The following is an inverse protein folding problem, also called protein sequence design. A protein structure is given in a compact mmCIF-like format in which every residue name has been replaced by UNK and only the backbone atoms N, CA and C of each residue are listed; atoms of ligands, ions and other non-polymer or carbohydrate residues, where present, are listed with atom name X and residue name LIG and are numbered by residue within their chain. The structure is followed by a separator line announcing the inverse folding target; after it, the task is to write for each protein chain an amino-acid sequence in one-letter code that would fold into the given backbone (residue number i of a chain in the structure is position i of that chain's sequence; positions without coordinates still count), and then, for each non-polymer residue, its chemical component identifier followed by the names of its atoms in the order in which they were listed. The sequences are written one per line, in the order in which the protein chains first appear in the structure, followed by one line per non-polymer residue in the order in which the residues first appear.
data_IF_280764417493
#
_entry.id   IF_280764417493
#
_cell.length_a   1.000
_cell.length_b   1.000
_cell.length_c   1.000
_cell.angle_alpha   90.00
_cell.angle_beta   90.00
_cell.angle_gamma   90.00
#
_symmetry.space_group_name_H-M   'P 1'
#
loop_
_entity.id
_entity.type
_entity.pdbx_description
1 polymer ?
#
# COMPACT_ATOMS: atom_id res chain seq x y z
N UNK A 1 53.59 -27.87 -21.78
CA UNK A 1 52.70 -28.78 -20.93
C UNK A 1 51.71 -27.49 -20.72
N UNK A 2 49.92 -27.52 -21.41
CA UNK A 2 49.23 -26.97 -20.79
C UNK A 2 48.44 -28.20 -19.59
N UNK A 3 48.25 -28.01 -18.57
CA UNK A 3 47.99 -28.76 -17.70
C UNK A 3 47.19 -27.57 -16.46
N UNK A 4 45.83 -27.54 -16.48
CA UNK A 4 44.92 -27.47 -15.47
C UNK A 4 44.85 -25.68 -14.64
N UNK A 5 44.50 -24.80 -15.38
CA UNK A 5 44.28 -24.10 -14.16
C UNK A 5 43.01 -24.13 -13.87
N UNK A 6 42.75 -24.73 -12.99
CA UNK A 6 41.97 -25.14 -12.07
C UNK A 6 41.80 -23.32 -10.87
N UNK A 7 40.63 -22.51 -11.62
CA UNK A 7 40.52 -21.58 -10.38
C UNK A 7 40.65 -21.71 -9.14
N UNK A 8 41.98 -21.76 -8.41
CA UNK A 8 42.04 -21.56 -6.94
C UNK A 8 41.75 -19.86 -6.73
N UNK A 9 40.46 -20.06 -5.86
CA UNK A 9 40.38 -18.19 -5.37
C UNK A 9 41.28 -17.65 -4.97
N UNK A 10 41.74 -16.70 -5.07
CA UNK A 10 42.97 -15.83 -4.61
C UNK A 10 43.65 -16.04 -3.07
N UNK A 11 42.51 -16.51 -2.12
CA UNK A 11 43.21 -17.12 -0.94
C UNK A 11 44.30 -18.47 -1.18
N UNK A 12 44.31 -19.10 -2.10
CA UNK A 12 45.51 -20.51 -2.36
C UNK A 12 47.16 -19.99 -2.61
N UNK A 13 46.59 -18.69 -3.33
CA UNK A 13 48.03 -18.08 -3.85
C UNK A 13 49.10 -17.98 -3.02
N UNK A 14 50.07 -18.49 -2.39
CA UNK A 14 50.59 -18.41 -1.70
C UNK A 14 52.07 -18.06 -2.54
N UNK A 15 52.21 -18.08 -3.60
CA UNK A 15 54.04 -17.63 -4.70
C UNK A 15 53.50 -16.55 -5.67
N UNK A 16 53.84 -15.42 -6.47
CA UNK A 16 53.83 -14.54 -7.02
C UNK A 16 53.55 -15.06 -8.37
N UNK A 17 52.54 -14.89 -9.03
CA UNK A 17 52.69 -15.04 -10.41
C UNK A 17 53.71 -14.71 -11.31
N UNK A 18 54.66 -15.24 -11.74
CA UNK A 18 55.53 -14.78 -12.25
C UNK A 18 55.90 -15.12 -13.91
N UNK A 19 56.05 -13.94 -14.48
CA UNK A 19 55.93 -14.22 -15.90
C UNK A 19 57.30 -13.55 -16.76
N UNK A 20 58.18 -14.60 -17.70
CA UNK A 20 59.71 -14.34 -17.67
C UNK A 20 59.45 -13.71 -18.98
N UNK A 21 60.18 -12.92 -19.73
CA UNK A 21 60.59 -11.82 -21.07
C UNK A 21 61.54 -11.53 -21.16
N UNK A 22 61.68 -11.99 -22.48
CA UNK A 22 63.24 -11.93 -22.88
C UNK A 22 62.77 -10.52 -24.09
N UNK A 23 63.73 -9.66 -23.78
CA UNK A 23 63.36 -8.62 -24.77
C UNK A 23 65.39 -9.23 -25.74
N UNK A 24 64.66 -8.92 -27.50
CA UNK A 24 66.04 -8.85 -28.35
C UNK A 24 66.34 -7.88 -28.61
N UNK A 25 67.42 -7.09 -29.15
CA UNK A 25 67.38 -6.25 -29.68
C UNK A 25 67.81 -6.16 -31.07
N UNK A 26 67.58 -5.25 -32.10
CA UNK A 26 68.08 -5.73 -33.22
C UNK A 26 69.39 -6.15 -33.84
N UNK A 27 70.15 -6.27 -32.88
CA UNK A 27 71.76 -6.56 -33.26
C UNK A 27 71.64 -8.19 -33.04
N UNK A 28 70.63 -8.79 -32.19
CA UNK A 28 70.46 -10.30 -31.85
C UNK A 28 70.37 -10.15 -30.22
N UNK A 29 71.01 -9.62 -29.46
CA UNK A 29 71.62 -9.25 -28.51
C UNK A 29 69.97 -9.67 -27.70
N UNK A 30 70.10 -10.77 -26.43
CA UNK A 30 68.71 -10.56 -25.32
C UNK A 30 68.97 -10.40 -23.84
N UNK A 31 67.94 -9.81 -23.48
CA UNK A 31 68.00 -9.69 -21.91
C UNK A 31 66.97 -9.89 -21.20
N UNK A 32 66.64 -11.11 -20.06
CA UNK A 32 65.82 -11.38 -19.73
C UNK A 32 65.17 -10.84 -18.11
N UNK A 33 64.01 -10.61 -18.06
CA UNK A 33 63.59 -10.26 -16.80
C UNK A 33 61.91 -10.50 -16.45
N UNK A 34 62.14 -10.80 -15.01
CA UNK A 34 60.49 -10.80 -14.73
C UNK A 34 59.78 -10.48 -14.06
N UNK A 35 58.32 -10.13 -14.56
CA UNK A 35 57.55 -9.71 -13.59
C UNK A 35 56.44 -10.65 -12.74
N UNK A 36 56.77 -10.38 -11.71
CA UNK A 36 55.98 -10.57 -10.17
C UNK A 36 54.68 -9.95 -10.14
N UNK A 37 53.70 -10.95 -10.02
CA UNK A 37 52.28 -10.04 -9.79
C UNK A 37 51.91 -10.69 -8.42
N UNK A 38 51.86 -10.43 -7.03
CA UNK A 38 51.52 -11.40 -5.99
C UNK A 38 49.51 -10.85 -5.59
N UNK A 39 48.73 -11.63 -6.35
CA UNK A 39 47.58 -11.14 -5.84
C UNK A 39 47.53 -11.49 -4.28
N UNK A 40 46.47 -10.14 -3.98
CA UNK A 40 46.19 -10.00 -2.39
C UNK A 40 44.99 -10.92 -1.96
N UNK A 41 45.05 -11.92 -1.46
CA UNK A 41 43.42 -12.22 -1.20
C UNK A 41 42.87 -11.36 0.13
N UNK A 42 41.60 -10.84 -0.42
CA UNK A 42 40.36 -10.23 0.22
C UNK A 42 39.66 -11.36 1.02
N UNK A 43 39.59 -10.99 2.81
CA UNK A 43 38.49 -11.87 3.33
C UNK A 43 36.77 -11.46 2.68
N UNK A 44 35.65 -12.21 3.18
CA UNK A 44 34.93 -11.86 2.63
C UNK A 44 34.36 -10.91 3.52
N UNK A 45 33.56 -10.45 2.66
CA UNK A 45 33.00 -8.85 3.09
C UNK A 45 31.73 -8.82 2.61
N UNK A 46 30.79 -9.29 3.63
CA UNK A 46 29.40 -8.78 3.45
C UNK A 46 28.75 -7.59 3.83
N UNK A 47 28.20 -6.85 3.60
CA UNK A 47 27.97 -5.24 3.80
C UNK A 47 26.14 -4.82 3.31
N UNK A 48 25.55 -4.09 4.75
CA UNK A 48 24.38 -3.93 4.79
C UNK A 48 23.90 -3.34 3.59
N UNK A 49 22.77 -3.78 2.74
CA UNK A 49 22.04 -3.17 1.84
C UNK A 49 20.49 -2.59 2.22
N UNK A 50 20.12 -1.44 1.23
CA UNK A 50 19.00 -0.81 1.34
C UNK A 50 18.35 -0.71 -0.18
N UNK A 51 17.62 -1.99 -0.55
CA UNK A 51 16.87 -1.20 -2.22
C UNK A 51 16.76 -0.01 -2.71
N UNK A 52 16.41 0.41 -3.73
CA UNK A 52 15.96 1.54 -4.23
C UNK A 52 14.60 1.89 -3.35
N UNK A 53 14.20 2.54 -3.52
CA UNK A 53 13.03 3.39 -2.39
C UNK A 53 11.79 2.58 -3.60
N UNK A 54 10.69 1.70 -3.05
CA UNK A 54 9.53 1.53 -3.49
C UNK A 54 8.49 2.52 -3.34
N UNK A 55 7.83 2.80 -4.19
CA UNK A 55 6.69 3.34 -4.07
C UNK A 55 5.15 2.15 -3.83
N UNK A 56 4.40 2.83 -3.01
CA UNK A 56 2.95 1.82 -2.65
C UNK A 56 2.01 2.55 -2.62
N UNK A 57 1.38 2.00 -3.51
CA UNK A 57 0.29 2.27 -3.62
C UNK A 57 -0.93 1.77 -2.75
N UNK A 58 -1.68 2.83 -1.79
CA UNK A 58 -3.12 2.15 -1.14
C UNK A 58 -3.82 2.37 -1.53
N UNK A 59 -5.28 1.81 -1.25
CA UNK A 59 -6.52 2.04 -1.14
C UNK A 59 -7.33 1.61 0.00
N UNK A 60 -8.69 2.36 -0.05
CA UNK A 60 -9.21 2.20 1.34
C UNK A 60 -10.07 0.85 1.38
N UNK A 61 -10.05 0.14 2.46
CA UNK A 61 -10.59 -1.17 2.49
C UNK A 61 -12.05 -1.15 2.27
N UNK A 62 -12.55 -2.30 1.78
CA UNK A 62 -14.37 -2.20 1.03
C UNK A 62 -14.81 -3.57 1.35
N UNK A 63 -16.17 -3.53 1.88
CA UNK A 63 -16.71 -4.77 1.93
C UNK A 63 -18.01 -4.79 1.47
N UNK A 64 -18.48 -5.25 0.88
CA UNK A 64 -19.99 -6.05 0.17
C UNK A 64 -20.75 -6.07 1.66
N UNK A 65 -22.04 -4.93 1.80
CA UNK A 65 -22.69 -4.64 2.46
C UNK A 65 -24.31 -5.02 2.29
N UNK A 66 -25.05 -5.66 3.40
CA UNK A 66 -26.46 -5.90 3.14
C UNK A 66 -26.71 -5.73 4.81
N UNK A 67 -27.96 -4.80 4.44
CA UNK A 67 -28.37 -5.04 5.78
C UNK A 67 -30.44 -5.24 5.48
N UNK A 68 -30.78 -6.44 6.09
CA UNK A 68 -31.98 -6.87 5.95
C UNK A 68 -33.35 -6.55 7.69
N UNK A 69 -32.61 -5.69 7.78
CA UNK A 69 -33.60 -5.29 9.33
C UNK A 69 -34.53 -4.44 9.27
N UNK A 70 -34.62 -3.48 8.15
CA UNK A 70 -35.80 -2.86 7.55
C UNK A 70 -37.28 -2.71 7.47
N UNK A 71 -37.52 -3.61 8.09
CA UNK A 71 -39.17 -4.12 8.49
C UNK A 71 -39.52 -4.92 7.21
N UNK A 72 -41.06 -5.00 7.31
CA UNK A 72 -41.68 -5.37 6.64
C UNK A 72 -43.68 -5.11 6.61
N UNK A 73 -44.03 -4.82 5.50
CA UNK A 73 -45.24 -4.49 4.96
C UNK A 73 -46.21 -5.52 4.33
N UNK A 74 -47.39 -6.35 5.51
CA UNK A 74 -48.19 -6.86 4.54
C UNK A 74 -49.72 -6.04 4.94
N UNK A 75 -50.21 -6.77 3.87
CA UNK A 75 -51.82 -6.61 3.87
C UNK A 75 -52.85 -7.78 3.39
N UNK A 76 -54.03 -7.78 3.86
CA UNK A 76 -55.01 -8.76 3.48
C UNK A 76 -55.71 -8.66 1.77
N UNK A 77 -56.63 -9.40 1.70
CA UNK A 77 -57.21 -9.80 0.65
C UNK A 77 -57.71 -8.77 -0.27
N UNK A 78 -58.60 -7.86 0.80
CA UNK A 78 -59.47 -7.14 0.57
C UNK A 78 -58.29 -5.29 0.76
N UNK A 79 -57.14 -5.89 1.01
CA UNK A 79 -56.17 -4.38 1.00
C UNK A 79 -55.62 -3.59 -0.31
N UNK A 80 -55.49 -2.79 -0.22
CA UNK A 80 -54.94 -2.01 -1.47
C UNK A 80 -53.50 -1.15 -0.59
N UNK A 81 -52.73 -1.30 0.55
CA UNK A 81 -52.06 -0.58 0.82
C UNK A 81 -51.56 -1.34 2.17
N UNK A 82 -49.99 -1.38 2.19
CA UNK A 82 -49.39 -0.99 3.14
C UNK A 82 -48.17 -0.48 3.81
N UNK A 83 -47.86 0.07 5.27
CA UNK A 83 -46.43 0.47 5.49
C UNK A 83 -45.66 -0.08 6.40
N UNK A 84 -44.33 0.08 5.73
CA UNK A 84 -43.84 -0.78 6.65
C UNK A 84 -42.31 0.60 7.10
N UNK A 85 -41.64 0.03 8.11
CA UNK A 85 -40.80 0.96 8.52
C UNK A 85 -39.37 0.14 9.02
N UNK A 86 -38.06 0.41 9.25
CA UNK A 86 -37.30 0.12 10.44
C UNK A 86 -36.14 0.77 10.14
N UNK A 87 -34.88 0.13 10.94
CA UNK A 87 -33.52 0.66 10.90
C UNK A 87 -32.34 0.18 10.15
N UNK A 88 -31.45 0.74 10.00
CA UNK A 88 -30.30 0.18 9.66
C UNK A 88 -28.95 1.22 9.95
N UNK A 89 -27.99 0.69 9.84
CA UNK A 89 -26.75 1.12 10.73
C UNK A 89 -25.55 1.38 9.64
N UNK A 90 -24.94 2.31 9.84
CA UNK A 90 -23.71 2.15 8.98
C UNK A 90 -22.67 2.57 10.10
N UNK A 91 -21.50 1.37 10.62
CA UNK A 91 -20.52 1.39 11.41
C UNK A 91 -20.26 2.67 11.64
N UNK A 92 -19.33 3.24 13.04
CA UNK A 92 -18.37 4.26 12.93
C UNK A 92 -16.95 4.05 12.55
N UNK A 93 -16.40 4.81 11.60
CA UNK A 93 -15.57 4.71 10.54
C UNK A 93 -15.54 4.32 9.11
N UNK A 94 -16.84 4.15 9.01
CA UNK A 94 -17.15 3.72 7.54
C UNK A 94 -18.51 4.84 7.16
N UNK A 95 -18.03 4.53 5.43
CA UNK A 95 -19.26 5.58 4.78
C UNK A 95 -19.25 4.04 4.00
N UNK A 96 -21.16 4.17 3.60
CA UNK A 96 -21.89 3.64 2.39
C UNK A 96 -22.09 3.71 1.31
N UNK A 97 -21.35 3.66 0.55
CA UNK A 97 -21.09 4.22 -0.62
C UNK A 97 -22.12 2.93 -1.71
N UNK A 98 -22.65 3.35 -2.56
CA UNK A 98 -23.03 2.64 -4.12
C UNK A 98 -24.75 1.92 -3.50
N UNK A 99 -25.59 3.01 -2.43
CA UNK A 99 -26.50 1.64 -1.46
C UNK A 99 -27.48 1.76 -2.68
N UNK A 100 -28.53 0.44 -2.46
CA UNK A 100 -29.47 0.57 -3.03
C UNK A 100 -30.67 -0.06 -2.39
N UNK A 101 -31.81 0.18 -2.62
CA UNK A 101 -33.29 -0.42 -1.47
C UNK A 101 -33.51 -1.65 -2.89
N UNK A 102 -33.39 -3.00 -1.90
CA UNK A 102 -34.13 -4.17 -2.88
C UNK A 102 -35.54 -4.35 -1.77
N UNK A 103 -36.69 -4.12 -3.11
CA UNK A 103 -37.91 -4.84 -2.42
C UNK A 103 -38.01 -5.77 -2.89
N UNK A 104 -38.11 -6.87 -2.40
CA UNK A 104 -38.91 -8.48 -2.49
C UNK A 104 -40.54 -8.55 -1.99
N UNK A 105 -41.40 -8.58 -3.16
CA UNK A 105 -42.48 -8.44 -2.85
C UNK A 105 -43.37 -9.58 -3.67
N UNK A 106 -44.11 -10.51 -2.29
CA UNK A 106 -44.59 -11.70 -2.55
C UNK A 106 -46.36 -11.61 -2.61
N UNK A 107 -47.11 -11.98 -3.42
CA UNK A 107 -48.42 -12.04 -3.30
C UNK A 107 -49.03 -13.44 -3.82
N UNK A 108 -50.24 -13.74 -3.54
CA UNK A 108 -51.05 -14.50 -4.06
C UNK A 108 -52.51 -14.39 -4.93
N UNK A 109 -52.21 -13.36 -5.55
CA UNK A 109 -53.02 -13.25 -6.78
C UNK A 109 -52.48 -11.72 -7.60
N UNK A 110 -52.81 -11.45 -8.58
CA UNK A 110 -52.62 -10.24 -9.30
C UNK A 110 -53.02 -8.79 -8.90
N UNK A 111 -52.19 -8.19 -8.60
CA UNK A 111 -52.02 -7.09 -7.60
C UNK A 111 -52.75 -5.74 -8.87
N UNK A 112 -52.28 -5.81 -10.18
CA UNK A 112 -52.77 -5.12 -11.19
C UNK A 112 -51.34 -3.88 -10.94
N UNK A 113 -51.13 -2.60 -10.81
CA UNK A 113 -50.16 -1.98 -11.26
C UNK A 113 -49.88 -1.51 -9.06
N UNK A 114 -48.34 -1.90 -8.70
CA UNK A 114 -48.06 -2.05 -7.32
C UNK A 114 -47.10 -0.44 -7.18
N UNK A 115 -47.20 0.31 -6.44
CA UNK A 115 -46.14 1.39 -6.19
C UNK A 115 -45.87 1.40 -4.77
N UNK A 116 -44.47 1.72 -4.87
CA UNK A 116 -43.81 1.60 -3.64
C UNK A 116 -43.31 3.26 -3.50
N UNK A 117 -43.60 3.50 -2.20
CA UNK A 117 -43.39 4.82 -2.08
C UNK A 117 -42.23 4.76 -0.76
N UNK A 118 -41.17 5.52 -0.92
CA UNK A 118 -39.89 5.03 0.16
C UNK A 118 -39.29 6.40 0.41
N UNK A 119 -38.90 6.54 2.01
CA UNK A 119 -38.03 7.35 2.14
C UNK A 119 -36.95 6.84 3.33
N UNK A 120 -35.69 7.07 3.02
CA UNK A 120 -34.78 7.34 4.40
C UNK A 120 -34.40 8.60 4.92
N UNK A 121 -34.04 8.17 6.29
CA UNK A 121 -34.15 9.10 6.91
C UNK A 121 -33.15 8.88 8.40
N UNK A 122 -32.67 10.37 8.82
CA UNK A 122 -31.26 10.34 9.77
C UNK A 122 -31.83 11.41 10.82
N UNK A 123 -31.55 11.17 12.17
CA UNK A 123 -32.41 11.73 13.04
C UNK A 123 -34.11 13.09 12.38
N UNK A 124 -34.92 11.63 12.12
CA UNK A 124 -36.21 12.25 11.47
C UNK A 124 -36.20 13.02 10.21
N UNK A 125 -35.13 13.48 9.48
CA UNK A 125 -34.80 14.62 8.35
C UNK A 125 -34.81 13.44 7.21
N UNK A 126 -35.98 14.10 6.11
CA UNK A 126 -35.53 12.76 5.05
C UNK A 126 -34.26 13.54 3.99
N UNK A 127 -33.33 12.40 4.09
CA UNK A 127 -32.11 12.52 3.11
C UNK A 127 -32.22 12.20 1.48
N UNK A 128 -33.10 11.27 0.94
CA UNK A 128 -33.37 10.73 0.06
C UNK A 128 -34.97 9.86 0.25
N UNK A 129 -35.89 10.22 -1.04
CA UNK A 129 -36.81 9.41 -1.01
C UNK A 129 -37.22 9.47 -2.35
N UNK A 130 -38.16 8.64 -2.88
CA UNK A 130 -38.67 8.36 -4.02
C UNK A 130 -39.81 7.47 -4.42
N UNK A 131 -39.89 7.13 -5.47
CA UNK A 131 -41.48 5.99 -5.30
C UNK A 131 -41.28 5.02 -6.68
N UNK A 132 -40.71 3.96 -6.66
CA UNK A 132 -40.74 2.52 -7.60
C UNK A 132 -42.21 2.03 -8.25
N UNK A 133 -42.29 1.84 -9.40
CA UNK A 133 -43.14 0.84 -9.81
C UNK A 133 -43.19 -0.23 -9.74
N UNK A 134 -43.72 -1.32 -9.68
CA UNK A 134 -43.07 -2.91 -9.21
C UNK A 134 -44.21 -3.72 -10.79
N UNK A 135 -43.33 -4.09 -11.74
CA UNK A 135 -44.20 -4.09 -13.24
C UNK A 135 -44.30 -5.94 -12.87
N UNK A 136 -45.10 -6.40 -13.70
CA UNK A 136 -45.72 -7.80 -13.70
C UNK A 136 -45.86 -8.43 -12.33
N UNK A 137 -46.54 -7.74 -11.04
CA UNK A 137 -47.41 -8.39 -10.89
C UNK A 137 -48.26 -9.50 -11.12
N UNK A 138 -48.20 -10.69 -10.97
CA UNK A 138 -48.86 -12.02 -11.40
C UNK A 138 -48.37 -12.72 -10.12
N UNK A 139 -49.23 -13.87 -9.68
CA UNK A 139 -49.44 -14.87 -8.83
C UNK A 139 -47.40 -15.01 -8.81
N UNK A 140 -47.51 -15.08 -7.10
CA UNK A 140 -45.53 -15.62 -6.67
C UNK A 140 -45.16 -14.18 -6.34
N UNK A 141 -43.45 -13.96 -6.42
CA UNK A 141 -42.62 -12.63 -6.19
C UNK A 141 -42.14 -11.91 -7.10
N UNK A 142 -41.57 -11.09 -7.04
CA UNK A 142 -41.47 -10.05 -8.21
C UNK A 142 -40.31 -9.09 -6.99
N UNK A 143 -39.30 -8.73 -7.75
CA UNK A 143 -37.87 -7.81 -7.13
C UNK A 143 -37.97 -6.70 -7.69
N UNK A 144 -37.92 -5.10 -7.24
CA UNK A 144 -37.07 -4.20 -7.65
C UNK A 144 -36.15 -3.53 -6.95
N UNK A 145 -35.11 -2.65 -7.71
CA UNK A 145 -34.04 -2.57 -7.22
C UNK A 145 -34.33 -1.07 -7.68
N UNK A 146 -34.15 -0.23 -6.41
CA UNK A 146 -33.73 1.29 -6.99
C UNK A 146 -32.54 1.55 -5.89
N UNK A 147 -31.67 1.93 -7.45
CA UNK A 147 -30.33 2.69 -7.24
C UNK A 147 -30.04 3.80 -6.55
N UNK A 148 -29.55 4.68 -5.28
CA UNK A 148 -29.62 5.41 -4.56
C UNK A 148 -27.67 6.39 -5.46
N UNK A 149 -27.78 6.79 -6.55
CA UNK A 149 -26.89 7.22 -7.12
C UNK A 149 -26.48 8.74 -6.34
N UNK A 150 -25.03 7.98 -6.26
CA UNK A 150 -24.57 9.78 -5.82
C UNK A 150 -25.16 10.11 -3.93
N UNK A 151 -25.83 9.30 -3.52
CA UNK A 151 -25.90 8.87 -1.97
C UNK A 151 -24.62 8.08 -1.05
N UNK A 152 -23.87 9.27 -0.21
CA UNK A 152 -23.06 8.45 0.31
C UNK A 152 -23.65 8.44 2.00
N UNK A 153 -23.81 7.61 2.57
CA UNK A 153 -24.34 7.76 3.73
C UNK A 153 -23.10 7.26 4.72
N UNK A 154 -22.70 8.41 5.87
CA UNK A 154 -21.76 8.42 6.64
C UNK A 154 -22.00 7.59 7.97
N UNK A 155 -21.44 7.36 8.92
CA UNK A 155 -21.34 6.12 10.30
C UNK A 155 -22.98 6.79 10.83
N UNK A 156 -23.79 5.91 11.20
CA UNK A 156 -24.66 6.83 12.02
C UNK A 156 -26.13 5.44 11.39
N UNK A 157 -27.31 5.95 12.21
CA UNK A 157 -28.53 5.27 12.07
C UNK A 157 -29.47 5.87 11.42
N UNK A 158 -29.88 5.11 10.50
CA UNK A 158 -31.09 5.27 9.23
C UNK A 158 -32.16 4.65 9.25
N UNK A 159 -33.20 5.19 9.02
CA UNK A 159 -34.84 4.63 8.89
C UNK A 159 -35.33 4.88 7.26
N UNK A 160 -35.32 3.43 6.93
CA UNK A 160 -36.10 3.41 5.62
C UNK A 160 -37.89 3.42 5.92
N UNK A 161 -38.18 4.32 5.86
CA UNK A 161 -40.37 4.64 5.70
C UNK A 161 -40.17 3.80 4.36
N UNK A 162 -41.83 2.56 3.96
CA UNK A 162 -42.23 2.86 2.86
C UNK A 162 -43.88 2.34 2.94
N UNK A 163 -43.95 2.79 1.88
CA UNK A 163 -45.77 2.38 1.21
C UNK A 163 -45.73 1.82 0.31
N UNK A 164 -45.94 0.92 0.45
CA UNK A 164 -46.81 0.03 -0.98
C UNK A 164 -48.31 0.23 -1.46
N UNK A 165 -48.31 0.55 -2.55
CA UNK A 165 -50.31 0.94 -2.78
C UNK A 165 -50.28 -0.10 -4.43
N UNK A 166 -51.06 -0.78 -4.07
CA UNK A 166 -51.42 -1.69 -5.61
C UNK A 166 -53.01 -0.95 -5.74
N UNK A 167 -53.37 -1.49 -7.27
CA UNK A 167 -54.50 -0.67 -7.75
C UNK A 167 -56.13 -1.49 -7.45
N UNK A 168 -55.71 -2.75 -7.69
CA UNK A 168 -56.71 -3.85 -7.63
C UNK A 168 -56.56 -4.44 -6.15
N UNK A 169 -57.53 -4.60 -5.17
CA UNK A 169 -58.09 -5.07 -3.52
C UNK A 169 -56.70 -6.45 -4.21
N UNK A 170 -55.68 -6.76 -2.94
CA UNK A 170 -55.27 -8.23 -3.32
C UNK A 170 -53.90 -8.17 -1.73
N UNK A 171 -53.71 -9.48 -1.73
CA UNK A 171 -53.19 -9.89 -0.34
C UNK A 171 -51.21 -9.52 -0.51
N UNK A 172 -51.07 -9.19 0.12
CA UNK A 172 -49.10 -9.17 -0.63
C UNK A 172 -48.21 -8.27 0.82
N UNK A 173 -47.03 -8.62 0.57
CA UNK A 173 -45.70 -8.89 1.88
C UNK A 173 -44.74 -7.95 0.93
N UNK A 174 -44.54 -6.93 1.27
CA UNK A 174 -42.87 -5.87 1.05
C UNK A 174 -41.97 -6.73 1.92
N UNK A 175 -41.20 -6.82 1.56
CA UNK A 175 -39.95 -7.32 2.72
C UNK A 175 -38.89 -6.44 1.60
N UNK A 176 -37.95 -5.51 2.28
CA UNK A 176 -37.24 -4.89 1.69
C UNK A 176 -35.63 -4.86 1.99
N UNK A 177 -34.51 -4.74 1.36
CA UNK A 177 -33.45 -4.62 1.85
C UNK A 177 -32.46 -3.90 1.34
N UNK A 178 -31.53 -3.22 2.31
CA UNK A 178 -30.54 -2.10 1.81
C UNK A 178 -29.29 -2.91 1.35
N UNK A 179 -28.46 -2.45 0.40
CA UNK A 179 -27.31 -3.23 -0.24
C UNK A 179 -26.30 -2.20 -0.18
N UNK A 180 -25.10 -2.50 -0.50
CA UNK A 180 -23.93 -0.88 -1.04
C UNK A 180 -22.33 -1.83 -1.01
N UNK A 181 -21.53 -0.90 -0.40
CA UNK A 181 -20.06 -1.19 -0.33
C UNK A 181 -19.71 -0.35 0.57
N UNK A 182 -19.58 -0.96 1.73
CA UNK A 182 -18.91 0.07 2.89
C UNK A 182 -17.36 0.08 2.34
N UNK A 183 -16.73 1.41 2.79
CA UNK A 183 -15.59 1.92 3.08
C UNK A 183 -14.98 2.19 4.23
N UNK A 184 -14.09 1.54 4.24
CA UNK A 184 -13.51 2.26 6.15
C UNK A 184 -12.42 3.42 5.71
N UNK A 185 -12.63 4.37 6.71
CA UNK A 185 -12.25 5.78 6.40
C UNK A 185 -10.83 5.29 7.52
N UNK A 186 -10.61 4.52 8.03
CA UNK A 186 -8.98 4.25 8.79
C UNK A 186 -8.61 3.04 8.60
N UNK A 187 -8.83 2.06 7.49
CA UNK A 187 -8.30 1.29 6.85
C UNK A 187 -7.24 1.50 5.81
N UNK A 188 -6.51 1.75 5.52
CA UNK A 188 -5.76 1.92 4.50
C UNK A 188 -4.84 0.51 3.65
N UNK A 189 -4.75 0.31 2.11
CA UNK A 189 -4.15 -1.21 2.40
C UNK A 189 -3.34 -1.16 1.06
N UNK A 190 -2.29 -1.75 0.75
CA UNK A 190 -1.81 -1.64 -0.23
C UNK A 190 -2.74 -2.55 -1.62
N UNK A 191 -2.43 -1.98 -2.38
CA UNK A 191 -3.30 -2.18 -4.03
C UNK A 191 -2.37 -2.14 -4.97
N UNK A 192 -2.72 -3.38 -5.89
CA UNK A 192 -1.65 -3.63 -6.93
C UNK A 192 -0.65 -4.64 -6.79
N UNK A 193 0.45 -4.46 -7.33
CA UNK A 193 1.32 -4.79 -7.56
C UNK A 193 2.75 -4.00 -7.30
N UNK A 194 3.68 -4.08 -6.38
CA UNK A 194 4.92 -3.62 -5.97
C UNK A 194 6.00 -3.94 -5.83
N UNK A 195 7.13 -3.79 -6.67
CA UNK A 195 8.16 -4.74 -6.87
C UNK A 195 9.24 -3.58 -6.87
N UNK A 196 10.41 -4.34 -6.15
CA UNK A 196 11.71 -3.58 -6.11
C UNK A 196 12.62 -4.35 -6.94
N UNK A 197 13.41 -3.85 -7.68
CA UNK A 197 14.68 -4.81 -8.03
C UNK A 197 16.10 -4.19 -7.24
N UNK A 198 16.99 -4.68 -6.89
CA UNK A 198 18.15 -4.47 -6.71
C UNK A 198 19.46 -5.96 -7.48
N UNK A 199 20.65 -5.55 -6.57
CA UNK A 199 21.80 -6.83 -6.14
C UNK A 199 22.75 -6.45 -4.94
N UNK A 200 22.61 -7.29 -3.90
CA UNK A 200 23.31 -7.58 -2.89
C UNK A 200 25.12 -7.16 -3.15
N UNK A 201 25.82 -7.32 -4.35
CA UNK A 201 26.40 -7.77 -4.47
C UNK A 201 27.55 -6.50 -5.31
N UNK A 202 26.78 -5.63 -5.84
CA UNK A 202 27.54 -4.92 -6.75
C UNK A 202 27.02 -3.06 -6.69
N UNK A 203 27.26 -3.20 -4.92
CA UNK A 203 27.16 -2.35 -4.56
C UNK A 203 25.94 -0.68 -4.55
N UNK A 204 24.97 -1.20 -5.41
CA UNK A 204 24.16 -0.17 -6.00
C UNK A 204 23.05 0.22 -4.66
N UNK A 205 22.76 -1.28 -3.80
CA UNK A 205 22.39 -1.10 -2.76
C UNK A 205 23.09 -0.29 -1.67
N UNK A 206 24.42 -0.70 -1.59
CA UNK A 206 25.18 -0.26 -0.71
C UNK A 206 25.98 1.18 -0.29
N UNK A 207 25.28 2.11 -1.14
CA UNK A 207 25.79 3.14 -1.35
C UNK A 207 27.29 3.08 -2.46
N UNK A 208 27.46 2.15 -2.90
CA UNK A 208 28.61 2.06 -3.22
C UNK A 208 29.64 1.14 -3.04
N UNK A 209 29.35 0.20 -2.07
CA UNK A 209 30.29 -0.89 -1.53
C UNK A 209 29.56 -2.13 -2.02
N UNK A 210 30.52 -2.48 -2.84
CA UNK A 210 30.71 -3.71 -3.33
C UNK A 210 30.98 -5.10 -2.08
N UNK A 211 29.80 -6.05 -2.23
CA UNK A 211 30.47 -7.32 -1.27
C UNK A 211 31.52 -7.74 -1.61
N UNK A 212 31.88 -8.08 -0.94
CA UNK A 212 33.62 -8.90 -0.94
C UNK A 212 33.50 -10.67 -1.52
N UNK A 213 33.13 -11.07 -2.38
CA UNK A 213 33.38 -12.59 -2.95
C UNK A 213 34.65 -13.58 -3.17
N UNK A 214 34.67 -14.49 -2.48
CA UNK A 214 36.18 -15.13 -2.46
C UNK A 214 36.59 -16.18 -3.52
N UNK A 215 35.41 -16.27 -4.31
CA UNK A 215 35.17 -16.80 -5.63
C UNK A 215 33.86 -17.16 -6.72
N UNK A 216 33.71 -18.34 -7.66
CA UNK A 216 32.95 -19.59 -7.87
C UNK A 216 32.22 -20.31 -7.00
N UNK A 217 32.97 -20.28 -5.61
CA UNK A 217 32.61 -21.26 -4.75
C UNK A 217 31.55 -20.49 -3.41
N UNK A 218 31.65 -19.18 -3.70
CA UNK A 218 31.00 -18.59 -2.23
C UNK A 218 29.61 -18.87 -2.30
N UNK A 219 29.16 -19.25 -1.41
CA UNK A 219 27.65 -19.86 -1.09
C UNK A 219 27.08 -18.98 -0.15
N UNK A 220 25.63 -19.17 -0.72
CA UNK A 220 24.94 -17.46 -0.38
C UNK A 220 23.53 -17.94 0.20
N UNK A 221 23.36 -18.12 1.94
CA UNK A 221 22.50 -18.65 2.49
C UNK A 221 21.38 -16.81 3.25
N UNK A 222 20.04 -17.07 2.85
CA UNK A 222 19.54 -16.29 3.15
C UNK A 222 17.89 -16.80 3.94
N UNK A 223 18.01 -15.79 4.76
CA UNK A 223 17.05 -15.89 5.98
C UNK A 223 15.66 -14.92 5.75
N UNK A 224 14.51 -15.12 6.01
CA UNK A 224 13.08 -13.88 6.55
C UNK A 224 12.59 -14.54 7.63
N UNK A 225 11.12 -14.09 7.09
CA UNK A 225 9.97 -14.60 8.63
C UNK A 225 9.76 -15.97 8.63
N UNK A 226 9.44 -16.10 9.55
CA UNK A 226 8.97 -17.33 10.18
C UNK A 226 9.59 -18.98 10.05
N UNK A 227 10.93 -18.66 9.82
CA UNK A 227 11.86 -19.78 9.36
C UNK A 227 11.85 -19.94 7.76
N UNK A 228 11.33 -19.14 7.21
CA UNK A 228 11.68 -18.90 5.54
C UNK A 228 13.41 -18.54 5.67
N UNK A 229 14.23 -19.21 4.98
CA UNK A 229 15.49 -19.96 4.86
C UNK A 229 15.63 -20.53 3.25
N UNK A 230 16.92 -20.61 2.54
CA UNK A 230 17.74 -20.85 1.53
C UNK A 230 18.86 -20.93 1.56
N UNK A 231 19.49 -21.88 1.14
CA UNK A 231 21.17 -21.68 0.56
C UNK A 231 21.52 -22.03 -1.14
N UNK A 232 21.98 -21.03 -1.70
CA UNK A 232 22.19 -21.32 -2.80
C UNK A 232 23.71 -21.15 -3.19
N UNK A 233 24.07 -22.36 -3.94
CA UNK A 233 25.52 -22.82 -4.28
C UNK A 233 25.83 -23.36 -5.52
N UNK A 234 26.28 -22.56 -6.31
CA UNK A 234 27.20 -22.72 -7.73
C UNK A 234 28.39 -24.46 -7.72
N UNK A 235 28.72 -24.49 -6.56
CA UNK A 235 29.47 -25.98 -6.57
C UNK A 235 28.49 -27.29 -6.53
N UNK A 236 27.15 -27.00 -5.72
CA UNK A 236 26.21 -28.11 -5.95
C UNK A 236 26.11 -28.37 -7.61
N UNK A 237 26.56 -27.88 -8.67
CA UNK A 237 26.58 -28.20 -9.79
C UNK A 237 27.53 -28.83 -10.22
N UNK A 238 28.73 -29.14 -9.60
CA UNK A 238 29.44 -30.13 -10.20
C UNK A 238 30.48 -31.37 -9.27
N UNK A 239 29.50 -31.68 -8.26
CA UNK A 239 29.76 -32.91 -7.43
C UNK A 239 28.31 -33.63 -6.61
N UNK A 240 27.80 -34.14 -7.46
CA UNK A 240 27.07 -35.40 -7.78
C UNK A 240 28.11 -36.05 -6.71
N UNK A 241 28.48 -36.25 -5.32
CA UNK A 241 29.25 -37.25 -4.99
C UNK A 241 28.90 -37.60 -3.02
N UNK A 242 27.99 -38.40 -3.53
CA UNK A 242 27.53 -39.39 -2.20
C UNK A 242 27.86 -38.67 -1.06
N UNK A 243 27.32 -37.65 -0.14
CA UNK A 243 27.00 -37.62 1.15
C UNK A 243 25.24 -37.38 1.59
N UNK A 244 25.12 -38.46 2.73
CA UNK A 244 23.73 -37.62 3.08
C UNK A 244 23.69 -37.17 4.27
N UNK A 245 23.25 -35.92 4.33
CA UNK A 245 22.63 -34.96 5.17
C UNK A 245 22.24 -33.83 4.48
N UNK A 246 21.58 -33.69 3.38
CA UNK A 246 20.29 -32.71 3.04
C UNK A 246 20.57 -32.78 1.71
N UNK A 247 19.21 -32.83 0.93
CA UNK A 247 18.84 -32.49 -0.37
C UNK A 247 19.50 -31.06 -0.74
N UNK A 248 20.63 -30.62 -1.07
CA UNK A 248 21.13 -29.56 -1.11
C UNK A 248 20.30 -29.68 -2.51
N UNK A 249 19.14 -28.89 -3.11
CA UNK A 249 18.72 -28.89 -4.06
C UNK A 249 19.36 -27.35 -5.16
N UNK A 250 19.39 -27.73 -6.49
CA UNK A 250 20.40 -27.44 -7.05
C UNK A 250 19.30 -25.82 -7.30
N UNK A 251 19.88 -24.73 -6.43
CA UNK A 251 19.02 -24.07 -6.80
C UNK A 251 20.06 -22.79 -7.46
N UNK A 252 19.97 -21.72 -8.44
CA UNK A 252 20.51 -21.08 -8.75
C UNK A 252 19.90 -19.69 -8.34
N UNK A 253 18.35 -19.87 -7.93
CA UNK A 253 17.18 -18.80 -7.42
C UNK A 253 16.73 -19.43 -6.32
N UNK A 254 15.79 -18.53 -5.29
CA UNK A 254 15.20 -19.13 -3.90
C UNK A 254 14.22 -18.19 -3.50
N UNK A 255 13.26 -18.61 -3.29
CA UNK A 255 11.91 -17.53 -2.95
C UNK A 255 11.89 -17.24 -1.70
N UNK A 256 12.48 -16.60 -0.95
CA UNK A 256 11.99 -15.93 0.81
C UNK A 256 10.66 -15.69 1.52
N UNK A 257 10.21 -15.88 2.42
CA UNK A 257 9.12 -14.99 2.29
C UNK A 257 9.27 -14.15 3.64
N UNK A 258 8.95 -12.41 3.06
CA UNK A 258 9.41 -11.82 4.28
C UNK A 258 7.95 -11.59 5.21
N UNK A 259 7.94 -10.36 5.70
CA UNK A 259 6.73 -10.55 6.82
C UNK A 259 5.58 -9.51 5.91
N UNK A 260 5.99 -9.18 4.73
CA UNK A 260 4.86 -8.24 4.05
C UNK A 260 5.41 -8.44 2.87
N UNK A 261 5.78 -9.29 2.21
CA UNK A 261 6.44 -9.74 0.52
C UNK A 261 6.99 -10.99 0.34
N UNK A 262 7.45 -11.25 -0.76
CA UNK A 262 8.25 -12.28 -1.20
C UNK A 262 9.53 -11.29 -1.89
N UNK A 263 10.58 -12.18 -1.23
CA UNK A 263 11.92 -12.04 -1.89
C UNK A 263 12.64 -13.60 -2.90
N UNK A 264 12.51 -13.01 -3.87
CA UNK A 264 12.92 -13.76 -5.13
C UNK A 264 14.61 -13.34 -5.50
N UNK A 265 15.42 -14.04 -4.77
CA UNK A 265 16.67 -13.96 -5.09
C UNK A 265 17.59 -14.39 -5.98
N UNK A 266 18.85 -14.26 -6.64
CA UNK A 266 19.53 -15.29 -7.69
C UNK A 266 20.76 -15.29 -6.41
N UNK A 267 21.66 -16.47 -7.19
CA UNK A 267 22.99 -16.61 -6.84
C UNK A 267 23.82 -15.49 -6.89
N UNK A 268 23.68 -14.66 -8.06
CA UNK A 268 24.42 -14.21 -8.71
C UNK A 268 24.11 -12.27 -7.89
N UNK A 269 23.26 -12.22 -6.78
CA UNK A 269 22.92 -11.49 -6.07
C UNK A 269 21.62 -10.41 -6.21
N UNK A 270 20.70 -10.88 -7.71
CA UNK A 270 20.18 -10.18 -8.03
C UNK A 270 19.17 -10.46 -7.47
N UNK A 271 18.05 -9.79 -7.33
CA UNK A 271 16.67 -10.04 -6.63
C UNK A 271 15.56 -9.28 -7.02
N UNK A 272 14.69 -9.53 -6.88
CA UNK A 272 12.88 -9.12 -6.72
C UNK A 272 12.69 -9.14 -5.81
N UNK A 273 12.11 -8.18 -4.83
CA UNK A 273 11.21 -7.92 -3.92
C UNK A 273 9.92 -7.85 -4.27
N UNK A 274 8.78 -8.57 -4.04
CA UNK A 274 7.35 -8.50 -4.39
C UNK A 274 6.44 -7.85 -3.31
N UNK A 275 5.70 -6.74 -2.56
CA UNK A 275 5.08 -6.73 -1.47
C UNK A 275 3.45 -7.58 -2.05
N UNK A 276 2.98 -7.82 -0.92
CA UNK A 276 1.99 -8.69 -0.92
C UNK A 276 1.03 -7.33 -1.24
N UNK A 277 -0.58 -7.65 -1.94
CA UNK A 277 -1.34 -6.77 -1.84
C UNK A 277 -2.29 -6.73 -0.77
N UNK A 278 -3.09 -6.18 -0.31
CA UNK A 278 -4.13 -6.11 1.04
C UNK A 278 -3.26 -6.28 2.23
N UNK A 279 -1.93 -6.05 2.31
CA UNK A 279 -1.63 -5.56 3.75
C UNK A 279 -1.75 -4.27 3.92
N UNK A 280 -2.39 -3.99 5.29
CA UNK A 280 -3.11 -2.93 6.09
C UNK A 280 -1.62 -2.41 6.50
N UNK A 281 -1.97 -0.54 6.31
CA UNK A 281 -0.36 0.08 6.91
C UNK A 281 -0.42 0.30 7.89
N UNK A 282 -1.07 0.50 9.01
CA UNK A 282 -1.51 0.31 10.48
C UNK A 282 -1.09 -1.24 11.20
N UNK A 283 -0.49 -2.08 10.01
CA UNK A 283 0.01 -3.53 10.00
C UNK A 283 1.65 -3.45 9.85
N UNK A 284 1.97 -2.87 9.28
CA UNK A 284 3.25 -2.60 8.90
C UNK A 284 4.41 -1.80 9.94
N UNK A 285 4.36 -2.70 11.22
CA UNK A 285 5.36 -2.04 12.55
C UNK A 285 6.72 -1.93 12.78
N UNK A 286 7.45 -2.61 11.63
CA UNK A 286 8.58 -2.75 11.39
C UNK A 286 9.36 -2.49 9.91
N UNK A 287 10.53 -2.54 9.45
CA UNK A 287 11.14 -2.55 7.86
C UNK A 287 11.27 -4.26 7.66
N UNK A 288 11.23 -4.15 6.38
CA UNK A 288 10.96 -5.66 6.10
C UNK A 288 12.31 -5.63 5.82
N UNK A 289 13.38 -6.91 6.77
CA UNK A 289 14.61 -7.02 6.68
C UNK A 289 14.85 -8.56 6.46
N UNK A 290 15.69 -9.05 5.10
CA UNK A 290 16.29 -10.03 4.75
C UNK A 290 17.17 -9.88 5.57
N UNK A 291 18.46 -11.18 6.34
CA UNK A 291 19.73 -11.28 6.50
C UNK A 291 20.48 -12.67 5.65
N UNK A 292 21.40 -12.17 5.03
CA UNK A 292 22.08 -12.77 4.01
C UNK A 292 23.34 -13.37 4.81
N UNK A 293 23.71 -14.65 4.49
CA UNK A 293 25.29 -14.75 4.92
C UNK A 293 26.13 -15.46 3.25
N UNK A 294 27.42 -14.90 3.59
CA UNK A 294 28.30 -15.49 2.58
C UNK A 294 29.12 -16.37 3.23
N UNK A 295 29.42 -17.69 2.41
CA UNK A 295 31.07 -18.62 2.91
C UNK A 295 31.36 -19.26 2.27
N UNK A 296 32.67 -19.10 2.47
CA UNK A 296 33.39 -19.58 1.90
C UNK A 296 33.80 -21.27 1.62
N UNK A 297 34.64 -21.76 1.00
CA UNK A 297 34.93 -23.23 1.00
C UNK A 297 35.72 -23.79 2.48
N UNK A 298 36.48 -22.74 2.60
CA UNK A 298 37.39 -22.75 4.01
C UNK A 298 36.90 -22.75 5.38
N UNK A 299 35.83 -21.92 5.39
CA UNK A 299 34.58 -22.05 6.99
C UNK A 299 34.93 -20.90 6.95
N UNK A 300 35.25 -19.80 6.11
CA UNK A 300 35.11 -18.32 6.49
C UNK A 300 33.81 -17.92 6.32
N UNK A 301 32.91 -17.40 6.99
CA UNK A 301 31.88 -16.15 7.05
C UNK A 301 31.76 -15.14 7.30
N UNK A 302 30.57 -14.27 6.43
CA UNK A 302 30.26 -12.98 7.00
C UNK A 302 28.75 -12.76 6.53
N UNK A 303 28.61 -11.79 7.14
CA UNK A 303 26.35 -11.72 7.42
C UNK A 303 26.33 -10.64 7.03
N UNK A 304 25.26 -10.12 6.35
CA UNK A 304 24.73 -8.50 6.39
C UNK A 304 23.21 -8.59 6.21
N UNK A 305 22.52 -7.68 5.84
CA UNK A 305 21.19 -7.43 5.96
C UNK A 305 20.60 -6.68 5.01
N UNK A 306 19.79 -7.40 3.75
CA UNK A 306 19.12 -6.35 2.81
C UNK A 306 17.70 -5.72 3.24
N UNK A 307 17.13 -4.67 3.73
CA UNK A 307 16.14 -4.03 4.10
C UNK A 307 16.09 -3.32 2.34
N UNK A 308 14.58 -3.64 2.82
CA UNK A 308 13.34 -3.11 1.81
C UNK A 308 13.10 -1.50 2.34
N UNK A 309 13.65 -0.87 1.32
CA UNK A 309 12.91 0.66 1.61
C UNK A 309 11.51 1.05 0.72
N UNK A 310 10.50 1.46 1.70
CA UNK A 310 9.27 1.88 0.85
C UNK A 310 8.71 3.14 1.38
N UNK A 311 7.98 3.54 0.30
CA UNK A 311 7.16 4.96 0.58
C UNK A 311 6.05 4.80 0.24
N UNK A 312 4.92 4.56 1.36
CA UNK A 312 3.27 4.05 0.78
C UNK A 312 3.21 5.63 0.45
N UNK A 313 2.17 5.72 -0.46
CA UNK A 313 1.37 6.79 -0.72
C UNK A 313 -0.47 6.52 -0.45
N UNK A 314 -0.79 7.80 0.75
CA UNK A 314 -2.37 7.23 0.74
C UNK A 314 -2.77 8.49 0.13
N UNK A 315 -4.05 8.44 -0.72
CA UNK A 315 -4.85 9.47 -1.35
C UNK A 315 -5.82 9.77 -0.63
N UNK A 316 -5.75 11.12 -0.03
CA UNK A 316 -7.15 11.52 0.95
C UNK A 316 -8.43 11.39 -0.23
N UNK A 317 -9.60 11.46 0.21
CA UNK A 317 -10.81 11.66 0.09
C UNK A 317 -11.82 12.57 0.29
N UNK A 318 -13.25 12.26 -0.38
CA UNK A 318 -13.89 13.62 -0.36
C UNK A 318 -14.44 13.43 1.26
N UNK A 319 -13.80 12.37 2.23
CA UNK A 319 -14.16 12.11 3.88
C UNK A 319 -13.64 12.74 4.57
N UNK A 320 -13.48 12.64 5.65
CA UNK A 320 -13.02 13.02 6.97
C UNK A 320 -11.92 11.61 6.72
N UNK A 321 -10.54 11.36 6.96
CA UNK A 321 -10.22 10.12 6.77
C UNK A 321 -8.98 10.08 8.26
N UNK A 322 -9.03 8.92 8.54
CA UNK A 322 -8.40 8.99 10.01
C UNK A 322 -6.90 7.74 9.57
N UNK A 323 -6.05 8.45 8.94
CA UNK A 323 -4.61 7.97 8.59
C UNK A 323 -4.08 7.40 9.79
N UNK A 324 -3.57 6.34 9.46
CA UNK A 324 -2.35 5.17 10.36
C UNK A 324 -1.32 4.54 9.99
N UNK A 325 -0.48 5.63 9.89
CA UNK A 325 0.85 4.95 8.81
C UNK A 325 0.98 3.55 8.84
N UNK A 326 2.43 3.75 8.00
CA UNK A 326 3.47 2.69 8.40
C UNK A 326 4.70 2.60 9.53
N UNK A 327 5.35 1.84 9.71
CA UNK A 327 6.48 1.77 9.70
C UNK A 327 7.65 2.77 8.83
N UNK A 328 7.35 3.05 7.67
CA UNK A 328 8.35 3.85 6.77
C UNK A 328 7.23 5.30 6.95
N UNK A 329 8.54 6.10 5.72
CA UNK A 329 7.70 7.40 5.70
C UNK A 329 6.79 7.30 4.41
N UNK A 330 5.44 7.21 5.34
CA UNK A 330 4.23 7.53 4.37
C UNK A 330 4.08 8.90 4.23
N UNK A 331 3.50 8.98 2.97
CA UNK A 331 2.71 10.26 2.39
C UNK A 331 1.66 10.23 1.77
N UNK A 332 0.75 11.44 2.91
CA UNK A 332 -0.53 11.69 2.93
C UNK A 332 -0.59 12.65 1.56
N UNK A 333 -1.28 12.59 0.24
CA UNK A 333 -1.46 12.81 -0.94
C UNK A 333 -2.97 13.93 -1.24
N UNK A 334 -3.02 15.33 -1.18
CA UNK A 334 -4.09 16.10 -1.34
C UNK A 334 -4.42 16.00 -3.29
N UNK A 335 -5.33 15.81 -3.80
CA UNK A 335 -5.62 15.88 -4.92
C UNK A 335 -6.78 17.09 -5.03
N UNK A 336 -6.83 17.83 -5.82
CA UNK A 336 -8.16 18.89 -6.57
C UNK A 336 -9.23 17.83 -6.83
N UNK A 337 -9.77 17.57 -5.91
CA UNK A 337 -11.38 16.87 -5.69
C UNK A 337 -12.49 17.55 -6.10
N UNK A 338 -12.81 19.19 -5.48
CA UNK A 338 -13.20 20.41 -6.44
C UNK A 338 -12.65 21.52 -6.10
N UNK A 339 -12.92 22.25 -7.17
CA UNK A 339 -12.12 23.79 -7.38
C UNK A 339 -13.26 24.84 -6.79
N UNK A 340 -14.21 24.53 -6.65
CA UNK A 340 -14.92 25.33 -5.21
C UNK A 340 -15.18 25.20 -4.10
N UNK A 341 -14.20 24.14 -3.89
CA UNK A 341 -14.14 24.00 -2.38
C UNK A 341 -12.94 24.55 -1.48
N UNK A 342 -12.96 25.00 -0.22
CA UNK A 342 -11.47 25.48 0.43
C UNK A 342 -10.85 24.31 0.91
N UNK A 343 -10.64 23.00 0.75
CA UNK A 343 -9.71 22.01 0.92
C UNK A 343 -9.63 21.69 0.00
N UNK A 344 -9.97 22.09 -1.42
CA UNK A 344 -10.05 21.14 -2.81
C UNK A 344 -11.01 19.70 -2.64
N UNK A 345 -12.05 20.17 -1.27
CA UNK A 345 -12.89 18.77 -1.81
C UNK A 345 -12.39 17.40 -0.53
N UNK A 346 -11.57 17.42 -0.26
CA UNK A 346 -10.85 16.74 0.51
C UNK A 346 -10.95 16.69 2.01
N UNK A 347 -12.27 17.10 2.16
CA UNK A 347 -12.85 16.50 3.71
C UNK A 347 -12.13 17.58 5.33
N UNK A 348 -12.10 16.71 6.31
CA UNK A 348 -11.18 17.86 7.33
C UNK A 348 -10.13 16.35 7.83
N UNK A 349 -9.06 15.87 7.44
CA UNK A 349 -8.30 14.50 7.78
C UNK A 349 -7.97 14.56 9.27
N UNK A 350 -7.45 13.26 9.97
CA UNK A 350 -6.80 13.38 10.79
C UNK A 350 -5.86 12.16 10.97
N UNK A 351 -4.47 12.41 11.03
CA UNK A 351 -3.41 11.32 10.92
C UNK A 351 -2.96 10.95 12.28
N UNK A 352 -3.34 10.04 13.15
CA UNK A 352 -2.85 9.73 14.56
C UNK A 352 -1.41 9.06 15.07
N UNK A 353 -0.15 8.88 13.60
CA UNK A 353 0.92 8.42 14.07
C UNK A 353 1.79 9.13 13.50
N UNK A 354 1.53 10.48 12.56
CA UNK A 354 2.40 11.03 11.88
C UNK A 354 4.16 11.10 12.93
N UNK A 355 4.81 11.16 12.10
CA UNK A 355 6.34 10.79 12.02
C UNK A 355 7.10 11.73 11.47
N UNK A 356 7.93 12.82 12.17
CA UNK A 356 9.01 13.30 11.38
C UNK A 356 10.33 12.55 11.34
N UNK A 357 10.32 11.35 12.32
CA UNK A 357 11.59 10.92 12.19
C UNK A 357 11.59 9.45 11.35
N UNK A 358 10.19 9.05 11.03
CA UNK A 358 9.79 8.51 10.07
C UNK A 358 10.47 9.02 8.45
N UNK A 359 10.06 10.22 8.24
CA UNK A 359 9.89 10.81 7.19
C UNK A 359 8.52 11.06 6.44
N UNK A 360 7.96 10.94 7.47
CA UNK A 360 6.14 11.08 7.02
C UNK A 360 5.94 12.94 5.83
N UNK A 361 5.17 12.51 4.77
CA UNK A 361 4.96 13.87 4.45
C UNK A 361 3.48 14.06 4.13
N UNK A 362 3.15 15.46 3.94
CA UNK A 362 1.58 15.72 3.29
C UNK A 362 2.18 16.38 2.28
N UNK A 363 1.57 16.41 1.18
CA UNK A 363 1.42 16.50 -0.01
C UNK A 363 0.23 17.05 -0.57
N UNK A 364 0.19 18.83 -0.88
CA UNK A 364 -0.55 19.64 -1.21
C UNK A 364 -0.17 20.30 -2.68
N UNK A 365 0.44 19.64 -3.75
CA UNK A 365 0.94 20.65 -4.60
C UNK A 365 -0.40 21.29 -5.34
N UNK A 366 -1.41 20.03 -6.06
CA UNK A 366 -2.57 20.17 -6.41
C UNK A 366 -3.55 21.84 -5.75
N UNK A 367 -3.63 21.42 -4.56
CA UNK A 367 -4.42 22.72 -3.92
C UNK A 367 -4.14 24.20 -4.23
N UNK A 368 -2.79 24.79 -4.41
CA UNK A 368 -2.53 26.00 -3.78
C UNK A 368 -2.78 25.94 -5.73
N UNK A 369 -3.63 27.85 -5.37
CA UNK A 369 -4.04 28.63 -6.58
C UNK A 369 -3.11 30.11 -6.49
N UNK A 370 -2.57 30.08 -7.84
CA UNK A 370 -1.78 31.24 -8.06
C UNK A 370 -0.42 31.74 -7.12
N UNK A 371 -0.03 30.51 -6.03
CA UNK A 371 1.03 30.52 -5.40
C UNK A 371 2.43 30.85 -6.23
N UNK A 372 3.59 31.88 -6.21
CA UNK A 372 4.36 31.92 -6.66
C UNK A 372 5.73 31.46 -6.38
N UNK A 373 5.22 30.06 -5.79
CA UNK A 373 6.66 28.97 -5.32
C UNK A 373 7.11 29.62 -4.34
N UNK A 374 7.21 30.81 -3.72
CA UNK A 374 8.33 31.47 -2.95
C UNK A 374 7.54 31.64 -1.12
N UNK A 375 8.73 30.77 -1.02
CA UNK A 375 8.64 30.32 0.93
C UNK A 375 8.48 31.72 1.45
N UNK A 376 8.77 32.87 1.54
CA UNK A 376 7.98 33.45 1.94
C UNK A 376 6.77 34.42 1.74
N UNK A 377 5.70 33.87 0.84
CA UNK A 377 4.44 33.81 0.57
C UNK A 377 3.51 32.65 0.97
N UNK A 378 4.37 31.69 1.16
CA UNK A 378 3.18 30.28 1.43
C UNK A 378 2.45 30.76 2.74
N UNK A 379 3.17 31.29 4.02
CA UNK A 379 2.27 31.48 4.97
C UNK A 379 0.99 31.94 5.07
N UNK A 380 0.57 32.59 3.18
CA UNK A 380 -0.78 33.58 3.02
C UNK A 380 -1.70 31.66 2.60
N UNK A 381 -0.87 31.30 2.23
CA UNK A 381 -2.03 30.03 2.02
C UNK A 381 -1.48 28.73 2.81
N UNK A 382 -0.79 28.32 3.27
CA UNK A 382 -0.69 27.26 4.44
C UNK A 382 -0.73 28.07 5.55
N UNK A 383 -1.46 27.81 6.61
CA UNK A 383 -1.10 27.93 8.28
C UNK A 383 -0.90 27.06 9.27
N UNK A 384 -0.46 27.07 9.93
CA UNK A 384 -0.14 25.70 10.84
C UNK A 384 -0.05 26.15 12.44
N UNK A 385 -1.16 25.77 12.87
CA UNK A 385 -1.04 25.78 14.46
C UNK A 385 -0.81 24.84 15.82
N UNK A 386 -0.77 25.20 16.40
CA UNK A 386 -1.25 23.74 17.78
C UNK A 386 -2.31 24.14 18.46
N UNK A 387 -2.87 23.08 18.56
CA UNK A 387 -4.13 22.39 19.12
C UNK A 387 -4.14 21.61 20.48
N UNK A 388 -3.70 22.01 21.81
CA UNK A 388 -3.86 21.03 22.76
C UNK A 388 -2.17 20.31 22.11
N UNK A 389 -2.54 19.04 22.18
CA UNK A 389 -1.36 18.07 21.73
C UNK A 389 -1.00 17.71 20.36
N UNK A 390 -1.90 18.37 19.41
CA UNK A 390 -1.92 18.08 17.75
C UNK A 390 -1.53 19.28 17.08
N UNK A 391 -0.65 19.02 15.78
CA UNK A 391 -1.06 20.52 14.85
C UNK A 391 -2.18 20.16 13.89
N UNK A 392 -2.63 21.64 13.64
CA UNK A 392 -3.39 21.71 12.73
C UNK A 392 -2.84 22.41 11.70
N UNK A 393 -3.26 21.70 10.79
CA UNK A 393 -2.89 22.33 8.72
C UNK A 393 -4.07 22.77 8.15
N UNK A 394 -3.94 24.12 8.15
CA UNK A 394 -5.30 24.83 7.41
C UNK A 394 -4.80 25.33 5.65
N UNK A 395 -5.72 25.15 5.24
CA UNK A 395 -5.08 25.56 3.91
C UNK A 395 -5.87 27.14 3.75
N UNK A 396 -5.07 27.78 2.75
CA UNK A 396 -6.23 29.12 1.62
C UNK A 396 -5.50 28.94 0.61
N UNK A 397 -6.05 28.92 -0.15
CA UNK A 397 -6.04 28.35 -1.89
C UNK A 397 -5.49 29.11 -2.48
N UNK A 398 -6.42 30.42 -2.64
CA UNK A 398 -5.98 31.16 -3.16
C UNK A 398 -4.98 32.44 -2.34
N UNK A 399 -4.57 32.56 -0.76
CA UNK A 399 -3.87 32.74 0.11
C UNK A 399 -3.52 34.33 0.26
N UNK A 400 -5.14 34.68 -0.29
CA UNK A 400 -6.06 36.25 -0.20
C UNK A 400 -7.15 36.43 0.83
N UNK A 401 -7.66 35.15 1.54
CA UNK A 401 -8.39 35.08 2.00
C UNK A 401 -9.85 35.78 1.15
N UNK A 402 -9.89 35.34 0.15
CA UNK A 402 -10.95 36.17 -0.64
C UNK A 402 -12.25 34.84 -1.26
N UNK A 403 -11.53 34.42 -2.28
CA UNK A 403 -12.67 32.71 -3.12
C UNK A 403 -12.51 31.97 -2.19
N UNK A 404 -11.62 31.72 -0.91
CA UNK A 404 -11.06 30.72 -0.55
C UNK A 404 -11.23 31.39 1.15
N UNK A 405 -11.17 30.69 2.25
CA UNK A 405 -10.79 31.07 3.62
C UNK A 405 -9.91 29.85 3.91
N UNK A 406 -8.58 30.35 5.42
CA UNK A 406 -8.38 29.39 5.38
C UNK A 406 -9.15 28.28 6.16
N UNK A 407 -9.09 26.95 6.01
CA UNK A 407 -9.61 25.95 6.53
C UNK A 407 -8.88 25.06 6.94
N UNK A 408 -9.04 23.84 7.82
CA UNK A 408 -8.47 22.69 8.29
C UNK A 408 -9.02 21.97 7.23
N UNK A 409 -7.15 21.12 6.85
CA UNK A 409 -7.29 20.39 6.29
C UNK A 409 -7.01 19.09 7.01
N UNK A 410 -6.09 18.66 7.73
CA UNK A 410 -5.66 17.47 8.10
C UNK A 410 -5.04 17.89 9.99
N UNK A 411 -5.24 16.94 10.74
CA UNK A 411 -4.84 17.10 12.39
C UNK A 411 -4.09 15.96 12.12
N UNK A 412 -2.49 16.59 12.73
CA UNK A 412 -1.68 15.70 13.03
C UNK A 412 -1.90 15.55 14.32
N UNK A 413 -1.83 14.11 14.76
CA UNK A 413 -2.24 14.14 16.26
C UNK A 413 -1.07 13.82 17.40
N UNK A 414 -0.98 14.08 18.48
CA UNK A 414 0.00 13.80 19.66
C UNK A 414 1.20 14.56 19.06
N UNK A 415 1.27 15.39 18.16
CA UNK A 415 2.45 16.18 17.54
C UNK A 415 2.69 17.29 16.82
N UNK A 416 3.61 18.17 17.68
CA UNK A 416 3.51 19.76 17.67
C UNK A 416 4.55 20.72 16.68
N UNK A 417 4.29 20.73 15.85
CA UNK A 417 5.06 21.00 14.18
C UNK A 417 4.83 22.68 13.80
N UNK A 418 5.57 23.32 13.84
CA UNK A 418 5.58 24.94 12.80
C UNK A 418 5.41 24.30 11.84
N UNK A 419 5.04 25.38 10.30
CA UNK A 419 5.30 25.49 9.28
C UNK A 419 6.92 25.30 8.95
N UNK A 420 7.67 25.97 9.89
CA UNK A 420 9.34 25.61 9.21
C UNK A 420 9.40 24.66 9.95
N UNK A 421 9.19 23.71 10.74
CA UNK A 421 9.54 22.39 11.03
C UNK A 421 9.16 21.38 9.91
N UNK A 422 7.98 21.86 9.27
CA UNK A 422 7.79 20.90 8.24
C UNK A 422 8.31 21.13 6.60
N UNK A 423 8.43 22.26 6.53
CA UNK A 423 9.39 22.86 5.14
C UNK A 423 10.92 22.01 5.46
N UNK A 424 11.61 22.57 6.99
CA UNK A 424 12.94 22.41 6.72
C UNK A 424 13.65 21.02 6.70
N UNK A 425 12.56 19.96 6.90
CA UNK A 425 12.52 18.40 7.20
C UNK A 425 11.82 18.24 5.85
N UNK A 426 11.66 18.61 5.00
CA UNK A 426 10.86 18.21 3.63
C UNK A 426 9.31 17.39 4.02
N UNK A 427 8.33 17.43 5.26
CA UNK A 427 7.37 16.83 5.99
C UNK A 427 5.76 17.42 4.65
N UNK A 428 6.53 18.59 4.22
CA UNK A 428 5.59 19.69 3.73
C UNK A 428 5.78 19.86 2.06
N UNK A 429 4.87 19.08 1.04
CA UNK A 429 5.48 19.20 -0.45
C UNK A 429 4.02 20.27 -0.78
N UNK A 430 4.87 21.43 -1.33
CA UNK A 430 3.79 22.34 -1.48
C UNK A 430 3.87 22.72 -3.50
N UNK A 431 4.88 21.76 -3.98
CA UNK A 431 5.22 22.71 -5.58
C UNK A 431 5.89 21.56 -5.83
N UNK A 432 6.35 21.16 -7.52
CA UNK A 432 7.48 20.65 -8.05
C UNK A 432 8.42 21.49 -8.85
#
# INVERSE_FOLDING_TARGET
CATSCRSRGADSIKTPDSFIYTVKAPNGDTDTASLNITPTARALDAINDVSDTLSVATLQDTAAWLDSSVGSASWGLLGKSGSGSGTFDVATGTVLKGASLVFDVSTLITLGNLNISWAIQENGTVIRNGTVPVANITLGSATVTVNLSGLELDAGTYTLNFTGTNTLAGAATITPRVIGTTVDLDNFETSGTHTVLGNIFDGSDAAGAMDQLNTVNTRLSISGYNGSAATLDAAANSAATLDAAAPAANTTSATIQGHYGTLQINLDGAYTYTLNNGVAMSSITSKEVFTYQLDDKMGHTDSATLTIDMAPQIVSTNQNDVLIGSAYGDTLIYHLLNGADATGGNGADRWQNFSTAQGDKIDIHELLTGWDHQAATLGNFVQVHTSDANTVISVDRDGAGSAFKSTDLVTLENVQLTLNDLLQNNHLITGG
#
